data_IF_681468912587
#
_entry.id   IF_681468912587
#
_cell.length_a   1.000
_cell.length_b   1.000
_cell.length_c   1.000
_cell.angle_alpha   90.00
_cell.angle_beta   90.00
_cell.angle_gamma   90.00
#
_symmetry.space_group_name_H-M   'P 1'
#
loop_
_entity.id
_entity.type
_entity.pdbx_description
1 polymer ?
#
# COMPACT_ATOMS: atom_id res chain seq x y z
N UNK A 1 23.18 -12.30 15.25
CA UNK A 1 23.59 -10.92 14.06
C UNK A 1 24.02 -9.86 14.64
N UNK A 2 25.30 -9.72 14.44
CA UNK A 2 25.80 -8.47 15.23
C UNK A 2 25.55 -7.30 14.67
N UNK A 3 25.00 -5.90 15.07
CA UNK A 3 24.09 -5.06 14.65
C UNK A 3 22.52 -5.51 13.98
N UNK A 4 22.04 -6.26 15.05
CA UNK A 4 20.83 -6.63 14.48
C UNK A 4 19.83 -7.07 15.80
N UNK A 5 20.40 -7.18 16.64
CA UNK A 5 19.80 -6.66 17.98
C UNK A 5 18.32 -5.33 17.63
N UNK A 6 17.28 -6.13 18.55
CA UNK A 6 16.05 -5.34 18.34
C UNK A 6 15.62 -4.63 17.16
N UNK A 7 15.87 -5.86 16.52
CA UNK A 7 15.88 -5.58 14.78
C UNK A 7 14.45 -6.68 14.33
N UNK A 8 13.26 -6.60 13.76
CA UNK A 8 12.78 -7.21 13.03
C UNK A 8 12.91 -6.78 11.36
N UNK A 9 12.78 -8.51 10.72
CA UNK A 9 13.12 -8.83 9.30
C UNK A 9 11.47 -9.28 9.14
N UNK A 10 10.74 -8.13 8.29
CA UNK A 10 9.20 -8.91 8.17
C UNK A 10 9.18 -8.70 6.07
N UNK A 11 8.70 -9.97 6.12
CA UNK A 11 7.65 -10.16 4.52
C UNK A 11 6.63 -9.60 4.76
N UNK A 12 5.70 -8.47 4.27
CA UNK A 12 4.95 -7.88 3.90
C UNK A 12 4.20 -8.19 2.64
N UNK A 13 2.96 -9.46 1.86
CA UNK A 13 2.41 -9.63 0.71
C UNK A 13 1.44 -8.37 0.97
N UNK A 14 1.24 -7.59 -0.19
CA UNK A 14 0.18 -6.91 -0.21
C UNK A 14 -0.87 -7.46 -1.01
N UNK A 15 -1.72 -8.14 -1.08
CA UNK A 15 -2.88 -8.68 -1.12
C UNK A 15 -3.76 -7.70 -1.31
N UNK A 16 -5.00 -7.70 -2.59
CA UNK A 16 -5.96 -6.67 -2.81
C UNK A 16 -7.12 -7.70 -2.12
N UNK A 17 -7.06 -7.21 -0.64
CA UNK A 17 -8.01 -7.25 0.07
C UNK A 17 -9.22 -6.10 0.05
N UNK A 18 -9.15 -5.09 -0.63
CA UNK A 18 -9.76 -4.20 -0.44
C UNK A 18 -11.46 -4.42 -0.79
N UNK A 19 -12.11 -5.32 -1.25
CA UNK A 19 -12.89 -5.67 -1.94
C UNK A 19 -12.91 -5.26 -3.04
N UNK A 20 -12.54 -4.27 -3.58
CA UNK A 20 -12.32 -3.82 -5.58
C UNK A 20 -11.91 -4.79 -6.32
N UNK A 21 -12.81 -4.92 -7.58
CA UNK A 21 -12.43 -5.66 -8.60
C UNK A 21 -10.98 -4.75 -9.16
N UNK A 22 -10.03 -5.42 -9.49
CA UNK A 22 -8.67 -5.43 -10.12
C UNK A 22 -8.61 -4.40 -11.28
N UNK A 23 -9.42 -4.34 -11.80
CA UNK A 23 -9.94 -3.77 -13.24
C UNK A 23 -10.77 -2.21 -12.65
N UNK A 24 -11.48 -2.22 -11.63
CA UNK A 24 -11.48 -0.42 -11.27
C UNK A 24 -10.54 -0.08 -10.43
N UNK A 25 -9.81 -0.63 -10.51
CA UNK A 25 -8.43 0.36 -9.81
C UNK A 25 -7.62 0.40 -10.76
N UNK A 26 -7.22 2.10 -10.81
CA UNK A 26 -6.06 2.64 -11.96
C UNK A 26 -5.07 2.67 -11.34
N UNK A 27 -4.90 2.99 -9.84
CA UNK A 27 -3.62 3.01 -9.22
C UNK A 27 -3.39 2.10 -8.30
N UNK A 28 -2.13 1.81 -7.61
CA UNK A 28 -1.73 1.94 -6.20
C UNK A 28 -0.35 2.85 -5.90
N UNK A 29 -0.81 3.64 -4.91
CA UNK A 29 0.24 4.07 -4.24
C UNK A 29 1.19 3.83 -3.58
N UNK A 30 2.30 3.39 -4.57
CA UNK A 30 3.38 2.78 -3.49
C UNK A 30 4.03 3.56 -2.68
N UNK A 31 4.47 4.67 -3.00
CA UNK A 31 5.14 5.56 -2.37
C UNK A 31 4.38 5.98 -1.05
N UNK A 32 3.36 6.67 -0.71
CA UNK A 32 2.56 6.42 0.54
C UNK A 32 2.49 5.04 1.22
N UNK A 33 2.05 4.17 0.64
CA UNK A 33 2.31 3.11 1.65
C UNK A 33 4.20 3.19 2.39
N UNK A 34 5.16 3.03 1.74
CA UNK A 34 6.55 3.13 1.71
C UNK A 34 6.45 4.29 2.90
N UNK A 35 5.97 4.94 3.02
CA UNK A 35 6.06 5.84 3.82
C UNK A 35 5.74 5.82 5.67
N UNK A 36 4.93 4.40 5.44
CA UNK A 36 4.39 4.19 6.59
C UNK A 36 5.90 3.36 7.36
N UNK A 37 6.79 3.25 6.66
CA UNK A 37 7.75 2.37 7.42
C UNK A 37 9.22 2.61 7.56
N UNK A 38 10.15 2.71 9.15
CA UNK A 38 11.05 3.64 8.54
C UNK A 38 11.55 2.75 8.02
N UNK A 39 11.99 1.93 7.56
CA UNK A 39 13.02 1.21 6.74
C UNK A 39 13.13 0.34 5.85
N UNK A 40 11.92 0.53 4.96
CA UNK A 40 11.64 -0.37 3.82
C UNK A 40 13.22 -0.95 2.99
N UNK A 41 13.33 -2.33 2.87
CA UNK A 41 14.43 -3.03 2.38
C UNK A 41 14.53 -3.20 0.94
N UNK A 42 13.22 -3.34 0.30
CA UNK A 42 12.83 -4.09 -1.04
C UNK A 42 11.78 -3.62 -1.20
N UNK A 43 10.75 -3.36 -2.25
CA UNK A 43 9.42 -3.58 -3.17
C UNK A 43 9.67 -4.03 -4.18
N UNK A 44 9.12 -4.83 -4.18
CA UNK A 44 8.53 -5.94 -5.70
C UNK A 44 7.44 -5.40 -5.79
N UNK A 45 7.06 -5.06 -6.93
CA UNK A 45 5.76 -4.51 -7.54
C UNK A 45 5.23 -5.81 -8.17
N UNK A 46 4.15 -6.17 -8.59
CA UNK A 46 3.64 -6.93 -9.28
C UNK A 46 2.74 -6.54 -10.55
N UNK A 47 2.20 -6.69 -11.28
CA UNK A 47 1.01 -6.47 -12.03
C UNK A 47 -0.13 -7.39 -11.63
N UNK A 48 -0.34 -6.37 -11.15
CA UNK A 48 -2.09 -6.54 -10.29
C UNK A 48 -3.12 -6.84 -11.11
N UNK A 49 -3.33 -6.75 -12.43
CA UNK A 49 -4.23 -7.07 -13.41
C UNK A 49 -3.87 -8.43 -13.46
N UNK A 50 -3.07 -9.52 -13.43
CA UNK A 50 -2.40 -10.79 -13.59
C UNK A 50 -2.40 -11.92 -12.23
N UNK A 51 -2.58 -10.97 -11.09
CA UNK A 51 -2.07 -11.52 -10.11
C UNK A 51 -3.06 -10.68 -9.06
N UNK A 52 -3.56 -11.04 -8.36
CA UNK A 52 -4.83 -10.41 -7.04
C UNK A 52 -3.78 -9.35 -5.89
N UNK A 53 -2.29 -9.46 -6.10
CA UNK A 53 -1.37 -8.89 -5.71
C UNK A 53 -0.54 -7.75 -5.82
N UNK A 54 -0.47 -6.66 -4.87
CA UNK A 54 -0.17 -5.59 -5.44
C UNK A 54 1.68 -5.85 -5.74
N UNK A 55 2.09 -6.27 -4.67
CA UNK A 55 3.89 -6.68 -4.14
C UNK A 55 3.97 -7.27 -3.23
N UNK A 56 4.79 -7.42 -3.51
CA UNK A 56 6.05 -8.12 -1.67
C UNK A 56 6.92 -6.84 -1.33
N UNK A 57 6.51 -6.56 0.31
CA UNK A 57 7.43 -5.92 0.98
C UNK A 57 8.27 -6.12 1.97
N UNK A 58 9.69 -6.26 1.67
CA UNK A 58 10.38 -6.60 2.87
C UNK A 58 10.86 -5.29 3.58
N UNK A 59 10.52 -5.48 5.23
CA UNK A 59 10.81 -4.37 5.89
C UNK A 59 12.13 -4.53 6.78
N UNK A 60 12.96 -3.95 7.36
CA UNK A 60 13.18 -3.52 9.04
C UNK A 60 12.57 -2.69 9.76
N UNK A 61 12.19 -3.09 11.26
CA UNK A 61 11.65 -2.23 11.91
C UNK A 61 12.08 -2.39 13.19
N UNK A 62 12.00 -1.62 13.81
CA UNK A 62 12.56 -1.36 15.11
C UNK A 62 11.34 -2.27 16.20
N UNK A 63 12.18 -3.48 16.91
CA UNK A 63 11.22 -4.15 18.11
C UNK A 63 9.87 -3.29 18.95
N UNK A 64 10.18 -1.89 19.03
CA UNK A 64 9.80 -1.26 19.95
C UNK A 64 8.42 -0.36 19.60
N UNK A 65 8.45 -0.64 18.14
CA UNK A 65 7.59 -0.09 16.98
C UNK A 65 7.02 -1.15 16.55
N UNK A 66 6.91 -1.80 17.12
CA UNK A 66 5.96 -2.89 16.02
C UNK A 66 4.21 -2.19 15.86
N UNK A 67 4.06 -1.08 15.87
CA UNK A 67 2.84 -0.80 15.93
C UNK A 67 3.10 -0.31 14.29
N UNK A 68 4.09 -0.03 13.97
CA UNK A 68 4.31 0.62 12.20
C UNK A 68 3.83 -0.91 11.42
N UNK A 69 4.12 -2.62 11.89
CA UNK A 69 3.53 -3.61 11.34
C UNK A 69 2.22 -3.84 11.43
N UNK A 70 2.30 -3.65 12.71
CA UNK A 70 0.23 -3.77 13.13
C UNK A 70 -0.51 -2.90 12.10
N UNK A 71 -0.37 -2.02 12.15
CA UNK A 71 -0.95 -1.02 11.05
C UNK A 71 -1.39 -1.57 9.53
N UNK A 72 0.16 -2.41 9.11
CA UNK A 72 -0.09 -2.99 7.52
C UNK A 72 -0.73 -3.89 7.87
N UNK A 73 -0.81 -4.74 8.72
CA UNK A 73 -1.28 -6.27 8.93
C UNK A 73 -3.15 -6.12 9.27
N UNK A 74 -3.29 -4.95 9.48
CA UNK A 74 -4.76 -4.43 10.55
C UNK A 74 -5.50 -3.88 8.36
N UNK A 75 -4.52 -3.43 7.77
CA UNK A 75 -4.91 -2.20 6.71
C UNK A 75 -5.44 -3.06 5.34
N UNK A 76 -6.88 -2.97 4.99
CA UNK A 76 -7.39 -3.47 3.81
C UNK A 76 -6.77 -3.03 2.64
N UNK A 77 -5.92 -2.18 2.58
CA UNK A 77 -5.15 -1.24 1.60
C UNK A 77 -5.67 -0.08 0.96
N UNK A 78 -7.11 -0.17 1.31
CA UNK A 78 -7.59 0.80 0.13
C UNK A 78 -7.35 2.17 0.19
N UNK A 79 -6.81 2.37 1.49
CA UNK A 79 -5.99 4.03 1.23
C UNK A 79 -4.72 4.14 0.37
N UNK A 80 -4.44 2.82 -0.47
CA UNK A 80 -3.42 2.96 -1.23
C UNK A 80 -3.65 2.99 -2.94
N UNK A 81 -5.32 2.56 -2.88
CA UNK A 81 -5.84 2.24 -4.39
C UNK A 81 -6.43 4.10 -4.81
N UNK A 82 -6.34 3.89 -6.05
CA UNK A 82 -7.40 4.55 -6.56
C UNK A 82 -8.27 4.09 -7.75
N UNK A 83 -9.37 4.74 -7.67
CA UNK A 83 -10.42 3.75 -8.53
C UNK A 83 -11.31 4.65 -9.63
N UNK A 84 -11.77 3.96 -10.55
CA UNK A 84 -12.39 4.41 -11.63
C UNK A 84 -13.44 5.34 -11.16
N UNK A 85 -14.30 4.89 -9.86
CA UNK A 85 -15.42 6.13 -9.25
C UNK A 85 -14.71 7.46 -9.09
N UNK A 86 -13.35 7.53 -8.34
CA UNK A 86 -12.74 8.62 -7.95
C UNK A 86 -12.47 9.51 -9.10
N UNK A 87 -12.32 9.05 -10.30
CA UNK A 87 -11.97 10.17 -11.04
C UNK A 87 -13.01 10.59 -11.82
N UNK A 88 -14.49 9.81 -11.65
CA UNK A 88 -15.33 10.20 -12.22
C UNK A 88 -15.62 12.10 -10.97
N UNK A 89 -15.96 11.45 -10.14
CA UNK A 89 -16.22 12.68 -8.64
C UNK A 89 -15.69 13.96 -8.86
N UNK A 90 -14.00 13.65 -9.39
CA UNK A 90 -12.98 14.66 -10.02
C UNK A 90 -13.57 15.50 -10.94
N UNK A 91 -14.05 14.68 -12.22
CA UNK A 91 -14.00 15.43 -13.19
C UNK A 91 -14.95 16.06 -13.38
N UNK A 92 -16.40 15.70 -12.35
CA UNK A 92 -17.95 16.38 -12.65
C UNK A 92 -17.65 17.37 -11.48
N UNK A 93 -16.70 17.38 -10.20
CA UNK A 93 -16.74 18.54 -9.38
C UNK A 93 -15.90 19.92 -9.99
N UNK A 94 -15.00 19.51 -10.71
CA UNK A 94 -14.06 20.34 -11.45
C UNK A 94 -15.05 21.36 -12.79
N UNK A 95 -16.67 20.91 -13.40
CA UNK A 95 -17.11 21.20 -13.96
C UNK A 95 -18.19 22.92 -13.04
N UNK A 96 -18.86 22.15 -12.06
CA UNK A 96 -18.97 22.93 -11.40
C UNK A 96 -18.37 24.03 -10.85
N UNK A 97 -17.24 24.10 -10.78
CA UNK A 97 -16.34 25.19 -10.20
C UNK A 97 -16.14 26.26 -11.38
N UNK A 98 -16.73 25.83 -12.40
CA UNK A 98 -16.58 27.08 -13.76
C UNK A 98 -17.89 27.41 -14.23
N UNK A 99 -18.67 27.88 -13.51
CA UNK A 99 -20.07 28.50 -13.43
C UNK A 99 -20.02 29.60 -12.74
#
# INVERSE_FOLDING_TARGET
LKGKEGKLYSLVVLDNSTSVHVNDIITFDFEKLLGNFEKPLELRKINFREHSVFGFLFTETNADNFVELKRILDSNLSEFITTSEDHQFTNESSAYEKI
#
